data_IF_351040496763
#
_entry.id   IF_351040496763
#
_cell.length_a   1.000
_cell.length_b   1.000
_cell.length_c   1.000
_cell.angle_alpha   90.00
_cell.angle_beta   90.00
_cell.angle_gamma   90.00
#
_symmetry.space_group_name_H-M   'P 1'
#
loop_
_entity.id
_entity.type
_entity.pdbx_description
1 polymer ?
#
# COMPACT_ATOMS: atom_id res chain seq x y z
N UNK A 1 -20.45 10.78 6.74
CA UNK A 1 -19.17 11.43 5.87
C UNK A 1 -19.47 10.97 5.01
N UNK A 2 -18.96 11.66 3.53
CA UNK A 2 -18.69 11.41 2.35
C UNK A 2 -18.02 10.87 2.45
N UNK A 3 -17.78 9.58 1.13
CA UNK A 3 -16.98 8.85 0.87
C UNK A 3 -15.56 9.71 0.20
N UNK A 4 -14.30 9.37 0.84
CA UNK A 4 -13.47 10.47 -0.06
C UNK A 4 -13.55 10.18 -1.29
N UNK A 5 -13.00 10.93 -2.15
CA UNK A 5 -12.89 10.88 -3.33
C UNK A 5 -11.42 10.96 -4.07
N UNK A 6 -11.09 9.67 -4.88
CA UNK A 6 -10.40 9.21 -5.07
C UNK A 6 -9.14 9.60 -6.75
N UNK A 7 -10.42 10.52 -7.29
CA UNK A 7 -10.36 10.12 -9.07
C UNK A 7 -8.89 11.23 -9.25
N UNK A 8 -8.02 11.30 -8.55
CA UNK A 8 -7.10 11.88 -8.54
C UNK A 8 -5.74 11.01 -7.78
N UNK A 9 -5.84 10.05 -7.23
CA UNK A 9 -5.04 9.46 -6.38
C UNK A 9 -4.36 8.69 -6.33
N UNK A 10 -3.40 8.28 -6.48
CA UNK A 10 -2.08 7.70 -6.48
C UNK A 10 -1.43 6.60 -5.41
N UNK A 11 -1.52 5.67 -6.20
CA UNK A 11 -0.96 4.69 -5.09
C UNK A 11 0.48 4.55 -5.43
N UNK A 12 1.31 4.35 -3.82
CA UNK A 12 3.13 4.71 -3.86
C UNK A 12 2.97 3.50 -3.23
N UNK A 13 4.34 2.90 -3.69
CA UNK A 13 4.74 1.62 -2.11
C UNK A 13 6.55 1.18 -3.19
N UNK A 14 7.04 2.03 -2.04
CA UNK A 14 8.42 1.66 -1.69
C UNK A 14 9.19 0.30 -1.11
N UNK A 15 9.94 -0.51 -1.46
CA UNK A 15 10.15 -2.03 -0.75
C UNK A 15 11.80 -1.61 -0.49
N UNK A 16 12.01 -1.92 0.98
CA UNK A 16 13.15 -1.88 1.21
C UNK A 16 13.99 -3.28 1.89
N UNK A 17 14.69 -3.91 1.08
CA UNK A 17 15.53 -5.32 1.33
C UNK A 17 16.04 -5.26 2.55
N UNK A 18 15.96 -6.12 3.27
CA UNK A 18 16.79 -5.73 4.88
C UNK A 18 18.03 -6.91 4.60
N UNK A 19 19.22 -7.08 5.08
CA UNK A 19 19.49 -8.63 5.34
C UNK A 19 19.14 -9.58 6.45
N UNK A 20 19.79 -10.82 5.74
CA UNK A 20 18.60 -11.94 6.79
C UNK A 20 18.53 -11.60 7.87
N UNK A 21 19.88 -11.39 8.47
CA UNK A 21 20.17 -11.19 10.13
C UNK A 21 19.66 -9.68 10.41
N UNK A 22 18.71 -9.11 9.88
CA UNK A 22 18.43 -7.61 10.26
C UNK A 22 17.40 -7.65 11.50
N UNK A 23 17.11 -6.92 12.44
CA UNK A 23 16.75 -7.13 13.47
C UNK A 23 15.33 -6.37 13.24
N UNK A 24 14.48 -7.59 12.78
CA UNK A 24 12.94 -7.08 12.30
C UNK A 24 12.20 -6.58 13.52
N UNK A 25 12.23 -6.95 14.42
CA UNK A 25 11.36 -6.52 15.64
C UNK A 25 11.65 -5.21 16.25
N UNK A 26 12.93 -4.35 15.89
CA UNK A 26 13.86 -3.26 15.94
C UNK A 26 12.51 -2.64 14.98
N UNK A 27 12.58 -2.84 13.50
CA UNK A 27 11.70 -2.75 12.42
C UNK A 27 10.37 -2.19 12.94
N UNK A 28 9.71 -3.17 13.88
CA UNK A 28 8.47 -3.08 14.14
C UNK A 28 8.16 -1.94 15.41
N UNK A 29 9.20 -1.62 16.03
CA UNK A 29 9.44 -1.03 17.18
C UNK A 29 9.88 0.52 16.81
N UNK A 30 10.45 0.58 15.69
CA UNK A 30 10.41 1.69 15.26
C UNK A 30 9.23 2.34 14.71
N UNK A 31 8.50 1.31 13.59
CA UNK A 31 7.32 2.30 13.43
C UNK A 31 6.12 2.18 14.33
N UNK A 32 6.30 1.69 15.77
CA UNK A 32 5.20 1.83 16.25
C UNK A 32 5.23 3.16 17.06
N UNK A 33 6.67 3.49 17.36
CA UNK A 33 7.02 4.52 18.29
C UNK A 33 7.02 5.88 16.89
N UNK A 34 7.14 5.57 15.64
CA UNK A 34 7.47 7.01 14.76
C UNK A 34 5.89 7.59 13.99
N UNK A 35 5.10 6.10 13.29
CA UNK A 35 4.37 6.18 13.08
C UNK A 35 3.02 7.43 13.32
N UNK A 36 2.70 7.74 14.27
CA UNK A 36 1.84 8.89 14.77
C UNK A 36 2.16 10.03 13.87
N UNK A 37 3.54 10.21 13.36
CA UNK A 37 3.46 11.80 12.62
C UNK A 37 2.93 11.44 11.06
N UNK A 38 2.42 10.26 11.03
CA UNK A 38 2.25 10.64 9.41
C UNK A 38 0.35 10.86 9.81
N UNK A 39 -0.02 10.70 11.18
CA UNK A 39 -1.42 10.54 11.33
C UNK A 39 -2.06 11.86 11.06
N UNK A 40 -1.21 12.73 10.53
CA UNK A 40 -1.74 14.68 11.14
C UNK A 40 -1.27 15.02 9.88
N UNK A 41 0.12 14.37 8.10
CA UNK A 41 0.35 14.53 7.46
C UNK A 41 -1.06 14.89 6.66
N UNK A 42 -0.99 15.92 5.72
CA UNK A 42 -1.83 16.30 4.27
C UNK A 42 -1.82 15.38 3.23
N UNK A 43 -2.71 15.60 2.59
CA UNK A 43 -2.62 14.77 1.11
C UNK A 43 -2.56 13.27 1.22
N UNK A 44 -2.48 12.81 2.39
CA UNK A 44 -2.62 11.12 2.36
C UNK A 44 -3.80 10.85 2.73
N UNK A 45 -4.37 9.95 1.91
CA UNK A 45 -5.58 9.16 2.37
C UNK A 45 -5.43 8.10 3.36
N UNK A 46 -4.60 7.28 3.00
CA UNK A 46 -4.15 5.83 4.19
C UNK A 46 -2.52 5.86 3.79
N UNK A 47 -1.42 5.75 4.87
CA UNK A 47 -0.55 4.90 4.78
C UNK A 47 -0.10 3.56 5.63
N UNK A 48 0.21 2.60 4.91
CA UNK A 48 0.51 1.12 5.58
C UNK A 48 1.88 0.66 5.52
N UNK A 49 2.51 0.64 7.11
CA UNK A 49 3.61 0.78 7.43
C UNK A 49 3.66 -1.26 7.19
N UNK A 50 4.13 -1.55 6.35
CA UNK A 50 4.29 -3.42 6.03
C UNK A 50 5.81 -3.58 6.56
N UNK A 51 6.12 -5.23 6.77
CA UNK A 51 6.82 -6.15 6.95
C UNK A 51 6.38 -7.34 5.99
N UNK A 52 7.74 -7.58 5.70
CA UNK A 52 7.53 -9.38 5.41
C UNK A 52 9.38 -9.58 6.25
N UNK A 53 8.91 -10.60 6.48
CA UNK A 53 9.92 -11.44 7.42
C UNK A 53 10.54 -13.10 6.49
N UNK A 54 11.69 -13.23 6.67
CA UNK A 54 12.85 -13.87 5.89
C UNK A 54 11.53 -15.42 6.25
N UNK A 55 11.50 -15.89 5.09
CA UNK A 55 10.71 -17.72 5.19
C UNK A 55 11.75 -18.22 4.04
N UNK A 56 11.10 -19.43 3.73
CA UNK A 56 11.97 -20.07 2.56
C UNK A 56 11.08 -19.61 1.17
N UNK A 57 10.22 -18.77 1.30
CA UNK A 57 9.59 -17.92 0.02
C UNK A 57 9.64 -16.00 0.07
N UNK A 58 10.18 -15.73 1.17
CA UNK A 58 10.30 -14.59 1.41
C UNK A 58 11.83 -13.97 1.99
N UNK A 59 12.00 -12.72 1.54
CA UNK A 59 13.43 -12.13 2.17
C UNK A 59 12.59 -11.45 3.05
N UNK A 60 13.79 -10.60 4.43
CA UNK A 60 13.07 -9.64 4.86
C UNK A 60 13.05 -8.22 4.27
N UNK A 61 11.93 -7.68 4.67
CA UNK A 61 11.92 -6.41 3.72
C UNK A 61 10.91 -5.17 5.11
N UNK A 62 11.08 -4.54 4.73
CA UNK A 62 10.26 -3.28 5.32
C UNK A 62 9.58 -2.42 3.95
N UNK A 63 8.24 -2.20 3.97
CA UNK A 63 7.66 -1.40 3.08
C UNK A 63 6.60 -0.48 3.42
N UNK A 64 6.86 0.52 2.67
CA UNK A 64 5.73 1.61 2.94
C UNK A 64 5.28 1.92 1.95
N UNK A 65 3.68 1.57 2.06
CA UNK A 65 2.77 2.02 1.22
C UNK A 65 1.44 2.97 1.54
N UNK A 66 1.49 4.19 0.39
CA UNK A 66 0.58 5.14 0.18
C UNK A 66 -0.70 4.86 -0.87
N UNK A 67 -1.54 5.79 -0.05
CA UNK A 67 -2.54 6.54 -1.15
C UNK A 67 -2.98 7.76 -1.24
N UNK A 68 -1.88 8.52 -1.80
CA UNK A 68 -1.63 10.16 -2.12
C UNK A 68 -3.16 10.51 -2.90
N UNK A 69 -4.09 11.57 -2.43
CA UNK A 69 -5.00 12.66 -2.77
C UNK A 69 -4.74 13.38 -3.83
N UNK A 70 -3.91 13.45 -4.40
CA UNK A 70 -3.20 14.16 -4.83
C UNK A 70 -1.49 14.31 -5.43
N UNK A 71 -1.01 14.58 -7.19
CA UNK A 71 0.23 14.66 -7.04
C UNK A 71 1.02 15.44 -6.34
N UNK A 72 0.83 16.41 -6.11
CA UNK A 72 1.49 17.86 -5.55
C UNK A 72 1.97 17.19 -4.45
N UNK A 73 0.92 16.37 -3.09
CA UNK A 73 1.54 16.37 -1.94
C UNK A 73 2.79 15.66 -2.13
N UNK A 74 2.53 14.18 -3.10
CA UNK A 74 3.47 13.15 -3.31
C UNK A 74 5.31 14.31 -3.90
N UNK A 75 5.16 15.12 -4.34
CA UNK A 75 6.26 16.51 -4.75
C UNK A 75 6.36 16.92 -3.61
N UNK A 76 5.96 17.58 -2.64
CA UNK A 76 6.24 17.95 -0.96
C UNK A 76 6.78 16.87 -0.30
N UNK A 77 6.22 15.91 -0.15
CA UNK A 77 6.76 14.38 0.57
C UNK A 77 8.00 14.29 0.69
N UNK A 78 8.70 14.37 -1.48
CA UNK A 78 9.79 13.84 -1.43
C UNK A 78 10.95 14.90 -1.66
N UNK A 79 10.25 16.22 -1.87
CA UNK A 79 11.26 16.96 -1.43
C UNK A 79 11.11 17.85 0.22
N UNK A 80 10.55 17.18 1.37
CA UNK A 80 10.50 17.21 2.62
C UNK A 80 11.34 16.58 3.51
N UNK A 81 11.26 16.83 4.72
CA UNK A 81 12.31 16.11 5.96
C UNK A 81 11.90 14.43 6.12
N UNK A 82 10.55 14.46 5.98
CA UNK A 82 10.22 13.11 6.07
C UNK A 82 10.42 11.83 5.13
N UNK A 83 10.86 12.61 4.17
CA UNK A 83 11.76 11.46 2.67
C UNK A 83 12.98 10.92 3.52
N UNK A 84 13.21 12.60 3.61
CA UNK A 84 14.67 12.71 3.86
C UNK A 84 15.26 11.55 5.17
N UNK A 85 14.09 11.93 6.10
CA UNK A 85 14.33 10.97 7.24
C UNK A 85 14.38 9.59 7.44
N UNK A 86 13.51 9.34 6.06
CA UNK A 86 13.53 7.67 5.34
C UNK A 86 14.54 7.45 4.45
N UNK A 87 15.26 8.49 4.00
CA UNK A 87 16.59 7.95 3.03
C UNK A 87 17.70 7.65 4.17
N UNK A 88 17.93 8.83 4.53
CA UNK A 88 19.17 8.73 5.84
C UNK A 88 19.69 7.01 7.02
N UNK A 89 17.28 6.38 7.32
CA UNK A 89 17.75 5.24 7.60
C UNK A 89 18.09 3.60 7.06
N UNK A 90 17.55 4.10 5.70
CA UNK A 90 16.88 2.98 4.86
C UNK A 90 17.60 3.36 3.37
N UNK A 91 18.11 4.27 3.47
CA UNK A 91 18.64 4.48 1.63
C UNK A 91 17.85 5.07 0.90
N UNK A 92 18.13 5.23 -0.35
CA UNK A 92 17.08 6.07 -1.52
C UNK A 92 16.17 4.75 -1.61
N UNK A 93 15.02 4.38 -1.48
CA UNK A 93 14.24 3.38 -2.35
C UNK A 93 13.90 3.51 -3.68
N UNK A 94 13.66 2.88 -4.82
CA UNK A 94 12.68 2.68 -5.86
C UNK A 94 11.43 3.05 -5.83
N UNK A 95 10.81 4.28 -5.97
CA UNK A 95 9.58 4.15 -5.82
C UNK A 95 8.78 3.24 -6.51
N UNK A 96 7.67 2.29 -6.50
CA UNK A 96 6.92 2.21 -7.14
C UNK A 96 5.08 2.92 -7.57
N UNK A 97 5.00 3.55 -8.42
CA UNK A 97 3.53 4.81 -8.56
C UNK A 97 2.79 3.87 -9.45
N UNK A 98 1.43 4.25 -9.14
CA UNK A 98 0.60 3.81 -9.78
C UNK A 98 -0.71 4.39 -9.90
N UNK A 99 -1.92 5.01 -11.02
CA UNK A 99 -2.65 5.68 -10.60
C UNK A 99 -3.77 4.73 -10.52
N UNK A 100 -4.60 5.46 -9.38
CA UNK A 100 -5.64 4.60 -8.74
C UNK A 100 -6.64 4.72 -9.44
N UNK A 101 -7.31 3.95 -9.91
CA UNK A 101 -8.60 3.52 -10.39
C UNK A 101 -9.64 3.37 -9.99
N UNK A 102 -9.74 2.47 -9.03
CA UNK A 102 -10.83 2.11 -8.12
C UNK A 102 -10.40 1.79 -6.70
N UNK A 103 -11.20 2.18 -5.69
CA UNK A 103 -10.97 1.94 -4.70
C UNK A 103 -12.44 1.46 -3.87
N UNK A 104 -12.26 0.60 -3.39
CA UNK A 104 -13.47 -0.30 -2.80
C UNK A 104 -13.47 -0.50 -1.29
N UNK A 105 -14.63 -1.23 -0.39
CA UNK A 105 -14.48 -1.51 0.57
C UNK A 105 -14.73 -0.44 2.03
N UNK A 106 -14.68 -0.40 3.31
CA UNK A 106 -14.71 0.53 4.31
C UNK A 106 -14.02 0.99 5.05
N UNK A 107 -13.34 2.38 4.56
CA UNK A 107 -12.01 3.23 4.92
C UNK A 107 -12.26 3.73 6.64
N UNK A 108 -13.41 3.46 7.41
CA UNK A 108 -13.47 3.42 8.72
C UNK A 108 -12.37 1.87 9.35
N UNK A 109 -13.04 0.98 8.76
CA UNK A 109 -12.47 -0.27 9.24
C UNK A 109 -11.38 -0.44 8.84
N UNK A 110 -10.42 0.23 8.29
CA UNK A 110 -8.53 0.22 7.58
C UNK A 110 -7.98 0.27 9.00
N UNK A 111 -7.75 0.54 9.88
CA UNK A 111 -7.66 0.84 11.38
C UNK A 111 -7.33 -1.26 12.12
N UNK A 112 -7.91 -1.76 11.47
CA UNK A 112 -8.43 -3.34 11.32
C UNK A 112 -7.20 -3.74 10.38
N UNK A 113 -6.83 -3.45 9.54
CA UNK A 113 -6.05 -4.03 8.79
C UNK A 113 -5.20 -5.28 9.50
N UNK A 114 -4.98 -6.07 9.08
CA UNK A 114 -3.48 -6.68 9.73
C UNK A 114 -2.61 -7.49 9.07
N UNK A 115 -3.21 -7.87 7.21
CA UNK A 115 -2.54 -7.78 5.86
C UNK A 115 -2.86 -6.91 5.11
N UNK A 116 -1.93 -7.53 3.90
CA UNK A 116 -2.26 -6.72 2.79
C UNK A 116 -1.60 -7.67 1.72
N UNK A 117 -2.80 -7.55 0.88
CA UNK A 117 -1.73 -8.97 -0.40
C UNK A 117 -1.85 -7.93 -1.53
N UNK A 118 -0.50 -8.05 -2.20
CA UNK A 118 -0.47 -7.17 -3.34
C UNK A 118 -0.45 -8.07 -4.97
N UNK A 119 -1.30 -8.14 -5.67
CA UNK A 119 -1.39 -8.93 -6.94
C UNK A 119 -0.76 -7.91 -8.14
N UNK A 120 0.09 -8.34 -8.28
CA UNK A 120 0.77 -7.51 -10.11
C UNK A 120 -0.03 -8.56 -11.26
N UNK A 121 -0.48 -7.32 -12.23
CA UNK A 121 -1.01 -8.20 -13.43
C UNK A 121 -0.59 -7.48 -14.67
N UNK A 122 0.28 -8.21 -15.55
CA UNK A 122 0.57 -7.51 -16.72
C UNK A 122 -0.72 -7.45 -17.68
N UNK A 123 -0.77 -6.39 -18.03
CA UNK A 123 -2.08 -6.14 -18.80
C UNK A 123 -1.26 -5.98 -20.32
N UNK A 124 -1.83 -7.37 -21.42
CA UNK A 124 -1.42 -7.86 -22.64
C UNK A 124 -1.67 -6.63 -23.30
N UNK A 125 -1.01 -6.71 -24.37
CA UNK A 125 -0.69 -6.18 -25.81
C UNK A 125 -2.10 -6.25 -26.85
N UNK A 126 -2.48 -4.52 -26.90
CA UNK A 126 -3.50 -4.78 -28.07
C UNK A 126 -4.84 -4.68 -26.94
N UNK A 127 -4.56 -4.80 -25.50
CA UNK A 127 -5.90 -5.36 -24.67
C UNK A 127 -6.63 -3.52 -24.19
N UNK A 128 -7.86 -3.63 -24.14
CA UNK A 128 -8.32 -1.83 -24.17
C UNK A 128 -8.73 -1.96 -22.63
N UNK A 129 -7.76 -1.04 -22.07
CA UNK A 129 -7.53 -1.58 -20.84
C UNK A 129 -8.50 -1.56 -19.61
N UNK A 130 -9.41 -0.40 -19.61
CA UNK A 130 -10.81 -0.08 -19.34
C UNK A 130 -11.33 -1.60 -19.50
N UNK A 131 -11.38 -1.72 -20.19
CA UNK A 131 -12.20 -3.56 -20.21
C UNK A 131 -11.40 -4.69 -19.72
N UNK A 132 -10.45 -4.46 -19.70
CA UNK A 132 -8.96 -5.76 -18.66
C UNK A 132 -9.48 -5.29 -17.18
N UNK A 133 -9.53 -3.73 -16.82
CA UNK A 133 -9.67 -3.64 -15.55
C UNK A 133 -11.15 -4.26 -15.12
N UNK A 134 -12.04 -3.64 -15.75
CA UNK A 134 -13.18 -4.14 -15.34
C UNK A 134 -14.00 -5.46 -15.32
N UNK A 135 -12.87 -6.78 -16.10
CA UNK A 135 -13.14 -8.56 -16.58
C UNK A 135 -12.05 -8.31 -15.19
N UNK A 136 -11.18 -7.68 -14.79
CA UNK A 136 -10.54 -8.32 -13.50
C UNK A 136 -11.24 -8.32 -12.36
N UNK A 137 -11.97 -6.79 -12.19
CA UNK A 137 -12.91 -6.77 -11.19
C UNK A 137 -13.62 -7.56 -10.81
N UNK A 138 -14.63 -8.27 -11.74
CA UNK A 138 -15.74 -9.15 -11.79
C UNK A 138 -15.13 -10.61 -11.62
N UNK A 139 -14.18 -10.83 -11.50
CA UNK A 139 -13.34 -12.21 -11.37
C UNK A 139 -13.37 -12.18 -9.97
N UNK A 140 -12.94 -11.64 -9.49
CA UNK A 140 -12.89 -11.46 -7.89
C UNK A 140 -13.13 -11.81 -6.83
N UNK A 141 -13.50 -12.64 -5.90
CA UNK A 141 -14.33 -13.20 -4.80
C UNK A 141 -14.40 -11.87 -4.04
N UNK A 142 -15.48 -11.71 -3.15
CA UNK A 142 -15.81 -10.22 -2.52
C UNK A 142 -15.54 -10.66 -1.08
N UNK A 143 -14.81 -11.77 -0.77
CA UNK A 143 -15.44 -12.44 0.77
C UNK A 143 -15.00 -11.78 2.02
N UNK A 144 -13.52 -11.29 2.13
CA UNK A 144 -12.30 -11.46 3.28
C UNK A 144 -11.90 -10.16 3.39
N UNK A 145 -12.16 -9.03 2.13
CA UNK A 145 -11.52 -7.96 2.24
C UNK A 145 -12.30 -6.91 3.21
N UNK A 146 -11.41 -6.12 3.59
CA UNK A 146 -11.64 -4.83 4.33
C UNK A 146 -11.72 -4.02 3.53
N UNK A 147 -10.70 -3.58 2.59
CA UNK A 147 -10.97 -2.55 1.68
C UNK A 147 -10.18 -3.02 0.26
N UNK A 148 -10.25 -2.56 -1.06
CA UNK A 148 -9.03 -2.95 -2.23
C UNK A 148 -8.92 -1.32 -2.94
N UNK A 149 -7.80 -1.74 -3.15
CA UNK A 149 -7.06 -0.42 -3.96
C UNK A 149 -7.17 -0.93 -5.44
N UNK A 150 -7.64 -0.77 -6.91
CA UNK A 150 -6.81 -1.34 -8.13
C UNK A 150 -5.63 0.55 -8.38
N UNK A 151 -4.90 -0.26 -9.02
CA UNK A 151 -4.55 1.00 -9.82
C UNK A 151 -3.59 0.85 -10.83
N UNK A 152 -3.43 1.38 -11.78
CA UNK A 152 -3.09 1.25 -13.19
C UNK A 152 -1.24 1.45 -13.11
N UNK A 153 -0.45 0.76 -13.12
CA UNK A 153 1.44 1.67 -13.64
C UNK A 153 1.27 1.53 -15.04
N UNK A 154 1.64 2.92 -15.77
CA UNK A 154 1.42 3.25 -16.86
C UNK A 154 2.98 3.33 -17.27
N UNK A 155 4.01 2.63 -16.01
CA UNK A 155 5.08 2.65 -16.59
C UNK A 155 5.60 0.90 -17.03
N UNK A 156 5.03 -0.12 -16.39
CA UNK A 156 5.13 -1.36 -16.22
C UNK A 156 4.00 -2.16 -17.59
N UNK A 157 2.79 -1.41 -17.42
CA UNK A 157 1.61 -1.43 -18.21
C UNK A 157 1.15 -2.81 -17.39
N UNK A 158 1.19 -2.58 -16.05
CA UNK A 158 0.46 -3.43 -15.26
C UNK A 158 -0.18 -2.83 -14.80
N UNK A 159 -1.46 -3.89 -13.76
CA UNK A 159 -2.72 -3.69 -13.09
C UNK A 159 -2.24 -3.86 -11.63
N UNK A 160 -1.67 -3.14 -10.40
CA UNK A 160 -1.76 -3.61 -9.26
C UNK A 160 -3.44 -3.74 -8.55
N UNK A 161 -3.45 -4.36 -7.92
CA UNK A 161 -4.25 -5.08 -6.76
C UNK A 161 -4.02 -5.53 -5.20
N UNK A 162 -4.43 -4.44 -4.36
CA UNK A 162 -3.46 -4.25 -3.02
C UNK A 162 -5.43 -4.77 -2.39
N UNK A 163 -5.54 -5.70 -2.01
CA UNK A 163 -6.32 -6.50 -0.75
C UNK A 163 -5.96 -6.43 0.52
N UNK A 164 -6.46 -5.74 1.21
CA UNK A 164 -6.69 -5.05 2.63
C UNK A 164 -7.57 -6.13 3.30
N UNK A 165 -6.61 -6.82 4.51
CA UNK A 165 -7.45 -7.67 4.91
C UNK A 165 -7.10 -8.04 7.04
N UNK A 166 -8.14 -7.81 7.36
CA UNK A 166 -7.94 -8.12 9.14
C UNK A 166 -6.96 -9.15 9.48
N UNK A 167 -6.99 -10.37 8.70
CA UNK A 167 -5.84 -11.47 9.17
C UNK A 167 -5.50 -11.29 7.66
N UNK A 168 -4.23 -12.44 8.22
CA UNK A 168 -3.54 -13.13 7.00
C UNK A 168 -4.03 -14.48 6.36
N UNK A 169 -3.68 -14.29 5.33
CA UNK A 169 -4.45 -15.41 4.49
C UNK A 169 -3.36 -16.38 3.83
N UNK A 170 -3.81 -17.71 4.80
CA UNK A 170 -2.71 -18.93 4.40
C UNK A 170 -2.24 -18.99 3.59
N UNK A 171 -2.52 -19.14 2.17
CA UNK A 171 -2.25 -19.27 0.65
C UNK A 171 -2.50 -17.76 0.25
N UNK A 172 -1.77 -16.57 -0.42
CA UNK A 172 -2.55 -15.68 -1.06
C UNK A 172 -2.81 -16.57 -2.51
N UNK A 173 -3.62 -15.93 -3.12
CA UNK A 173 -3.98 -16.46 -4.56
C UNK A 173 -3.54 -15.48 -5.32
N UNK A 174 -3.34 -16.15 -6.58
CA UNK A 174 -2.88 -15.40 -7.44
C UNK A 174 -1.25 -15.64 -7.82
N UNK A 175 -0.96 -15.53 -8.90
CA UNK A 175 0.13 -15.23 -10.18
C UNK A 175 0.64 -13.76 -9.33
N UNK A 176 2.31 -14.05 -8.83
CA UNK A 176 3.07 -12.58 -8.32
C UNK A 176 2.44 -12.07 -7.23
N UNK A 177 1.05 -13.22 -6.52
CA UNK A 177 0.90 -12.53 -5.21
C UNK A 177 1.91 -12.61 -3.98
N UNK A 178 2.03 -11.05 -3.53
CA UNK A 178 2.83 -10.95 -2.24
C UNK A 178 1.94 -10.59 -1.10
N UNK A 179 2.41 -10.66 0.57
CA UNK A 179 1.50 -10.69 0.93
C UNK A 179 2.68 -10.36 2.37
N UNK A 180 1.91 -9.17 2.77
CA UNK A 180 2.75 -7.92 3.64
C UNK A 180 1.75 -8.32 5.48
N UNK A 181 2.72 -8.31 6.12
CA UNK A 181 2.47 -8.07 7.75
C UNK A 181 2.06 -6.63 7.99
N UNK A 182 0.83 -5.87 7.79
CA UNK A 182 0.74 -4.67 8.67
C UNK A 182 1.36 -4.46 10.20
N UNK A 183 2.05 -3.49 10.43
CA UNK A 183 1.81 -2.98 11.58
C UNK A 183 1.55 -1.91 12.12
N UNK A 184 1.16 -0.74 11.48
CA UNK A 184 0.14 0.22 11.95
C UNK A 184 -0.05 0.47 9.80
N UNK A 185 -1.42 1.19 10.81
CA UNK A 185 -2.22 1.77 9.51
C UNK A 185 -2.30 3.65 9.95
N UNK A 186 -1.94 4.77 8.95
CA UNK A 186 -2.18 5.94 9.22
C UNK A 186 -3.44 6.14 8.45
N UNK A 187 -4.32 7.27 8.88
CA UNK A 187 -5.46 7.51 8.52
C UNK A 187 -5.45 9.09 8.56
N UNK A 188 -4.96 9.91 7.87
CA UNK A 188 -4.75 11.20 8.53
C UNK A 188 -5.80 12.25 8.22
N UNK A 189 -7.00 11.77 7.67
CA UNK A 189 -8.36 11.75 7.46
C UNK A 189 -9.32 11.52 8.38
N UNK A 190 -9.38 10.44 9.05
CA UNK A 190 -10.03 9.84 10.49
C UNK A 190 -9.83 10.90 11.84
N UNK A 191 -10.11 12.06 11.55
CA UNK A 191 -9.99 12.74 12.71
C UNK A 191 -10.75 12.25 13.38
N UNK A 192 -11.03 11.80 14.78
CA UNK A 192 -12.58 10.99 15.64
C UNK A 192 -13.69 12.55 15.41
N UNK A 193 -14.58 12.22 15.16
CA UNK A 193 -15.61 13.04 15.50
C UNK A 193 -15.89 12.55 17.52
N UNK A 194 -15.01 12.73 18.04
CA UNK A 194 -15.41 13.34 19.41
C UNK A 194 -16.85 13.87 19.74
#
# INVERSE_FOLDING_TARGET
MSYPDFSNAILMQYETPLPDEFDMEGVRTRVREKAGVFDQLPGIFVKFYAVNEMTNASLNEYSSIYVWSKPSFLTEFFAGDFFENYANAFGRPTPRWALVHQVSGDFRRLQRTRAAIRQTIGIPRKTHIGQFVKSWEERQNKSDRLARVIALDPVRWELIDFQLTAERVAHPVGVNAHQYDIVHVSLPGAVDDK
#
